data_IF_127156923310
#
_entry.id   IF_127156923310
#
_cell.length_a   1.000
_cell.length_b   1.000
_cell.length_c   1.000
_cell.angle_alpha   90.00
_cell.angle_beta   90.00
_cell.angle_gamma   90.00
#
_symmetry.space_group_name_H-M   'P 1'
#
loop_
_entity.id
_entity.type
_entity.pdbx_description
1 polymer ?
#
# COMPACT_ATOMS: atom_id res chain seq x y z
N UNK A 1 67.97 -63.34 29.78
CA UNK A 1 67.77 -62.64 28.91
C UNK A 1 66.48 -63.00 27.93
N UNK A 2 66.29 -64.05 27.52
CA UNK A 2 65.64 -64.46 26.77
C UNK A 2 63.94 -63.79 26.86
N UNK A 3 63.61 -64.24 28.25
CA UNK A 3 62.27 -64.51 28.61
C UNK A 3 61.65 -63.31 28.88
N UNK A 4 62.33 -61.96 29.08
CA UNK A 4 61.71 -60.55 29.44
C UNK A 4 61.66 -59.64 27.85
N UNK A 5 61.96 -60.05 26.55
CA UNK A 5 62.02 -60.00 25.47
C UNK A 5 60.23 -60.19 24.93
N UNK A 6 59.82 -61.37 25.30
CA UNK A 6 58.82 -61.94 24.82
C UNK A 6 57.43 -61.30 25.48
N UNK A 7 57.69 -60.86 26.43
CA UNK A 7 56.24 -59.78 27.61
C UNK A 7 56.55 -58.85 26.61
N UNK A 8 57.51 -57.98 26.47
CA UNK A 8 57.40 -56.57 26.34
C UNK A 8 56.31 -56.54 24.74
N UNK A 9 56.84 -57.58 23.68
CA UNK A 9 56.34 -57.93 22.31
C UNK A 9 55.14 -57.88 22.74
N UNK A 10 54.40 -58.57 23.30
CA UNK A 10 53.26 -59.03 23.17
C UNK A 10 51.84 -57.95 23.93
N UNK A 11 52.49 -57.21 24.65
CA UNK A 11 51.73 -55.73 25.47
C UNK A 11 51.93 -54.82 24.18
N UNK A 12 52.62 -54.34 23.21
CA UNK A 12 52.74 -53.95 22.09
C UNK A 12 51.58 -54.12 21.17
N UNK A 13 51.42 -55.55 21.01
CA UNK A 13 51.01 -55.74 19.49
C UNK A 13 49.48 -56.07 20.08
N UNK A 14 48.93 -56.06 21.33
CA UNK A 14 47.22 -55.20 21.85
C UNK A 14 46.81 -54.32 21.92
N UNK A 15 47.93 -53.20 21.99
CA UNK A 15 47.70 -51.88 21.76
C UNK A 15 47.48 -51.37 20.48
N UNK A 16 48.11 -51.95 19.60
CA UNK A 16 47.66 -51.60 18.44
C UNK A 16 47.00 -51.90 17.95
N UNK A 17 46.19 -53.64 18.21
CA UNK A 17 44.79 -54.06 17.53
C UNK A 17 43.77 -53.81 18.22
N UNK A 18 43.70 -52.78 19.83
CA UNK A 18 43.03 -52.10 19.93
C UNK A 18 42.52 -50.73 19.68
N UNK A 19 44.48 -50.09 19.07
CA UNK A 19 43.91 -48.71 18.79
C UNK A 19 43.41 -48.61 17.17
N UNK A 20 43.06 -49.91 16.05
CA UNK A 20 43.11 -50.08 14.76
C UNK A 20 41.30 -50.28 15.01
N UNK A 21 41.00 -50.98 16.00
CA UNK A 21 39.58 -51.23 15.33
C UNK A 21 38.69 -50.14 16.21
N UNK A 22 39.36 -48.99 17.42
CA UNK A 22 38.90 -47.97 17.71
C UNK A 22 38.77 -46.85 16.58
N UNK A 23 39.36 -47.09 15.86
CA UNK A 23 39.84 -46.51 14.57
C UNK A 23 38.90 -46.44 13.19
N UNK A 24 38.69 -47.74 13.71
CA UNK A 24 38.05 -47.94 12.62
C UNK A 24 36.33 -48.17 12.77
N UNK A 25 35.75 -47.94 13.97
CA UNK A 25 34.03 -47.63 14.51
C UNK A 25 34.51 -45.97 14.53
N UNK A 26 35.10 -45.18 14.99
CA UNK A 26 35.16 -43.56 14.96
C UNK A 26 34.99 -43.30 13.47
N UNK A 27 35.85 -44.25 12.30
CA UNK A 27 35.97 -43.48 10.75
C UNK A 27 34.57 -43.53 10.23
N UNK A 28 33.74 -44.93 10.76
CA UNK A 28 32.49 -45.28 10.32
C UNK A 28 31.22 -44.27 11.21
N UNK A 29 31.95 -43.60 12.19
CA UNK A 29 30.17 -42.60 12.79
C UNK A 29 30.45 -41.03 12.16
N UNK A 30 31.78 -40.99 11.28
CA UNK A 30 32.09 -39.60 10.91
C UNK A 30 31.21 -39.61 9.61
N UNK A 31 30.93 -40.59 8.34
CA UNK A 31 30.83 -40.06 7.33
C UNK A 31 29.17 -40.50 7.56
N UNK A 32 28.39 -40.11 8.35
CA UNK A 32 26.56 -39.69 8.06
C UNK A 32 26.51 -38.29 8.32
N UNK A 33 27.51 -37.40 8.36
CA UNK A 33 27.28 -36.17 8.40
C UNK A 33 27.90 -34.96 7.68
N UNK A 34 27.22 -34.61 6.05
CA UNK A 34 28.02 -33.75 5.76
C UNK A 34 27.29 -34.24 4.09
N UNK A 35 25.99 -34.95 4.28
CA UNK A 35 25.26 -34.11 2.85
C UNK A 35 24.83 -32.85 3.14
N UNK A 36 25.88 -31.99 3.64
CA UNK A 36 25.58 -30.24 2.87
C UNK A 36 24.69 -30.87 1.91
N UNK A 37 23.10 -30.81 2.26
CA UNK A 37 22.15 -30.49 1.10
C UNK A 37 21.72 -29.19 0.57
N UNK A 38 22.71 -28.90 -0.42
CA UNK A 38 23.25 -28.00 -1.37
C UNK A 38 21.15 -27.41 -0.83
N UNK A 39 21.32 -26.46 -0.60
CA UNK A 39 19.82 -25.78 -0.36
C UNK A 39 19.52 -25.74 -1.77
N UNK A 40 18.27 -26.88 -1.93
CA UNK A 40 17.50 -26.68 -3.31
C UNK A 40 17.08 -25.08 -3.52
N UNK A 41 17.57 -24.71 -4.38
CA UNK A 41 17.31 -23.19 -4.74
C UNK A 41 16.30 -22.76 -5.00
N UNK A 42 15.23 -22.50 -4.10
CA UNK A 42 13.61 -22.04 -4.30
C UNK A 42 12.88 -22.34 -3.20
N UNK A 43 13.47 -24.25 -2.46
CA UNK A 43 12.64 -24.61 -1.95
C UNK A 43 13.50 -24.76 -0.37
N UNK A 44 12.55 -24.50 0.59
CA UNK A 44 12.99 -24.19 1.49
C UNK A 44 12.44 -25.83 2.36
N UNK A 45 13.09 -26.53 2.73
CA UNK A 45 12.80 -28.06 3.14
C UNK A 45 12.65 -28.40 4.48
N UNK A 46 12.56 -26.97 5.15
CA UNK A 46 12.18 -26.35 6.97
C UNK A 46 11.06 -26.30 6.30
N UNK A 47 10.91 -25.93 5.53
CA UNK A 47 9.13 -25.30 5.70
C UNK A 47 8.21 -26.74 5.46
N UNK A 48 8.42 -27.39 5.20
CA UNK A 48 7.53 -28.79 4.90
C UNK A 48 6.85 -29.33 6.14
N UNK A 49 6.10 -29.87 5.94
CA UNK A 49 5.06 -30.54 7.18
C UNK A 49 4.86 -32.08 6.42
N UNK A 50 5.78 -32.46 6.96
CA UNK A 50 6.11 -34.33 6.66
C UNK A 50 5.37 -35.18 7.17
N UNK A 51 4.32 -34.51 8.02
CA UNK A 51 3.22 -35.21 8.22
C UNK A 51 1.97 -35.54 7.56
N UNK A 52 1.84 -34.42 6.79
CA UNK A 52 1.18 -34.13 5.82
C UNK A 52 1.18 -34.69 4.96
N UNK A 53 0.08 -35.42 4.38
CA UNK A 53 -0.15 -36.03 2.71
C UNK A 53 0.03 -34.49 1.27
N UNK A 54 1.03 -34.77 0.91
CA UNK A 54 0.98 -33.63 -0.48
C UNK A 54 -0.22 -33.55 -1.29
N UNK A 55 -0.92 -34.96 -0.99
CA UNK A 55 -1.60 -35.70 -2.24
C UNK A 55 -3.00 -35.06 -1.57
N UNK A 56 -3.31 -34.54 -0.55
CA UNK A 56 -4.59 -34.44 0.45
C UNK A 56 -4.75 -32.76 0.64
N UNK A 57 -3.71 -32.32 1.18
CA UNK A 57 -3.54 -30.40 1.15
C UNK A 57 -1.96 -30.47 0.69
N UNK A 58 -1.67 -30.06 -0.20
CA UNK A 58 -0.45 -29.29 -0.68
C UNK A 58 -0.01 -28.25 -0.20
N UNK A 59 -1.14 -27.45 0.22
CA UNK A 59 -0.57 -25.92 1.53
C UNK A 59 -0.26 -26.55 2.61
N UNK A 60 -0.70 -27.29 3.05
CA UNK A 60 -0.54 -28.03 4.91
C UNK A 60 1.17 -28.53 4.51
N UNK A 61 1.05 -29.11 4.00
CA UNK A 61 2.12 -30.06 3.31
C UNK A 61 3.53 -29.12 3.46
N UNK A 62 2.98 -28.23 2.45
CA UNK A 62 4.53 -27.25 1.87
C UNK A 62 4.24 -25.86 2.80
N UNK A 63 4.05 -25.73 3.73
CA UNK A 63 3.90 -24.35 4.57
C UNK A 63 3.78 -24.50 5.96
N UNK A 64 3.01 -25.48 6.63
CA UNK A 64 2.26 -25.53 7.73
C UNK A 64 3.98 -25.41 9.17
N UNK A 65 4.78 -26.46 8.24
CA UNK A 65 5.86 -25.53 9.50
C UNK A 65 6.68 -24.26 9.04
N UNK A 66 6.50 -23.47 8.56
CA UNK A 66 6.58 -22.01 8.25
C UNK A 66 5.82 -20.95 9.04
N UNK A 67 4.66 -21.47 9.02
CA UNK A 67 3.22 -20.86 9.49
C UNK A 67 3.12 -20.65 11.17
N UNK A 68 3.15 -22.11 11.69
CA UNK A 68 3.68 -22.61 12.71
C UNK A 68 4.33 -21.57 13.48
N UNK A 69 5.73 -21.12 12.77
CA UNK A 69 7.37 -20.54 13.28
C UNK A 69 6.97 -19.60 13.31
N UNK A 70 6.02 -18.64 12.27
CA UNK A 70 6.23 -17.84 11.65
C UNK A 70 4.54 -16.53 12.29
N UNK A 71 4.08 -16.47 13.42
CA UNK A 71 2.90 -16.16 13.86
C UNK A 71 2.97 -14.45 13.24
N UNK A 72 1.57 -13.99 12.87
CA UNK A 72 1.04 -12.89 11.89
C UNK A 72 1.43 -12.20 13.15
N UNK A 73 3.01 -10.79 12.71
CA UNK A 73 3.22 -9.34 13.27
C UNK A 73 1.38 -8.90 14.16
N UNK A 74 1.66 -8.75 15.58
CA UNK A 74 0.68 -7.90 15.79
C UNK A 74 0.64 -6.83 15.63
N UNK A 75 0.98 -6.19 14.64
CA UNK A 75 0.64 -4.66 13.68
C UNK A 75 0.41 -5.39 12.30
N UNK A 76 -0.15 -6.24 12.09
CA UNK A 76 -0.47 -7.02 11.11
C UNK A 76 -1.71 -7.89 10.85
N UNK A 77 -2.49 -7.95 9.66
CA UNK A 77 -3.65 -8.49 9.59
C UNK A 77 -3.62 -9.71 8.56
N UNK A 78 -2.25 -10.01 8.40
CA UNK A 78 -1.62 -11.33 7.47
C UNK A 78 -0.01 -11.18 7.50
N UNK A 79 0.09 -12.96 7.07
CA UNK A 79 1.79 -12.92 7.63
C UNK A 79 2.19 -14.16 6.36
N UNK A 80 3.24 -13.92 5.39
CA UNK A 80 3.15 -14.99 4.39
C UNK A 80 5.38 -14.55 3.80
N UNK A 81 5.25 -15.36 3.24
CA UNK A 81 6.88 -15.24 3.24
C UNK A 81 6.99 -13.71 1.89
N UNK A 82 5.69 -13.48 1.26
CA UNK A 82 5.76 -12.12 0.65
C UNK A 82 5.71 -11.15 1.63
N UNK A 83 5.27 -10.95 2.71
CA UNK A 83 4.92 -9.96 3.44
C UNK A 83 6.25 -10.05 4.46
N UNK A 84 7.15 -11.12 4.60
CA UNK A 84 8.24 -11.19 5.53
C UNK A 84 9.26 -10.49 4.60
N UNK A 85 9.33 -10.46 3.03
CA UNK A 85 9.96 -9.89 2.50
C UNK A 85 10.09 -8.28 2.43
N UNK A 86 8.50 -8.13 2.14
CA UNK A 86 8.62 -6.55 2.07
C UNK A 86 9.24 -5.88 3.88
N UNK A 87 9.03 -6.82 4.49
CA UNK A 87 9.75 -6.60 6.04
C UNK A 87 11.17 -6.17 5.86
N UNK A 88 11.85 -7.15 5.41
CA UNK A 88 12.85 -6.83 5.05
C UNK A 88 13.34 -5.75 4.46
N UNK A 89 12.66 -4.95 3.34
CA UNK A 89 12.92 -4.51 2.60
C UNK A 89 12.84 -3.20 3.22
N UNK A 90 11.65 -2.99 4.18
CA UNK A 90 11.55 -1.88 4.80
C UNK A 90 12.87 -1.65 5.70
N UNK A 91 13.13 -2.96 6.59
CA UNK A 91 14.45 -2.98 7.13
C UNK A 91 15.58 -2.35 6.58
N UNK A 92 15.96 -2.35 5.02
CA UNK A 92 16.70 -2.14 4.35
C UNK A 92 16.48 -0.52 3.84
N UNK A 93 15.58 0.15 3.91
CA UNK A 93 15.24 1.45 3.42
C UNK A 93 15.06 2.19 4.50
N UNK A 94 15.20 1.61 6.53
CA UNK A 94 15.29 2.09 7.49
C UNK A 94 16.91 2.47 7.63
N UNK A 95 17.34 1.63 6.86
CA UNK A 95 19.44 2.00 6.73
C UNK A 95 19.57 2.97 6.58
N UNK A 96 18.93 3.12 5.27
CA UNK A 96 19.07 4.36 3.95
C UNK A 96 18.60 5.64 4.93
N UNK A 97 17.56 5.70 5.09
CA UNK A 97 16.38 6.65 5.55
C UNK A 97 17.71 7.56 6.76
N UNK A 98 17.85 6.27 8.05
CA UNK A 98 18.42 6.61 9.36
C UNK A 98 19.65 7.21 9.04
N UNK A 99 20.31 6.64 7.79
CA UNK A 99 21.79 7.48 7.31
C UNK A 99 21.58 8.71 6.68
N UNK A 100 20.83 8.96 5.63
CA UNK A 100 20.05 10.29 4.83
C UNK A 100 19.58 11.53 5.92
N UNK A 101 19.31 11.05 6.76
CA UNK A 101 18.15 11.88 7.61
C UNK A 101 19.19 12.34 8.95
N UNK A 102 20.27 11.14 9.30
CA UNK A 102 20.97 11.98 10.48
C UNK A 102 21.91 13.19 10.15
N UNK A 103 22.21 13.75 8.56
CA UNK A 103 22.71 14.94 8.38
C UNK A 103 21.73 16.05 7.76
N UNK A 104 22.30 17.14 7.88
CA UNK A 104 21.79 18.42 7.70
C UNK A 104 22.13 19.60 6.41
N UNK A 105 23.11 18.69 6.15
CA UNK A 105 24.14 19.44 4.91
C UNK A 105 24.17 18.95 3.83
N UNK A 106 23.37 18.52 3.12
CA UNK A 106 22.86 18.16 2.12
C UNK A 106 22.66 19.33 1.03
N UNK A 107 22.82 19.19 -0.51
CA UNK A 107 22.31 20.60 -1.40
C UNK A 107 21.33 20.22 -1.17
N UNK A 108 20.91 21.68 -1.06
CA UNK A 108 19.21 21.86 -1.38
C UNK A 108 18.97 21.36 -2.75
N UNK A 109 17.58 20.61 -2.64
CA UNK A 109 17.17 20.07 -3.50
C UNK A 109 17.65 18.48 -4.20
N UNK A 110 18.68 18.09 -3.74
CA UNK A 110 19.33 16.45 -3.55
C UNK A 110 18.00 16.02 -3.22
N UNK A 111 18.36 14.45 -3.79
CA UNK A 111 17.94 13.96 -3.29
C UNK A 111 17.34 13.23 -2.07
N UNK A 112 18.69 13.08 -1.30
CA UNK A 112 18.97 12.87 -0.17
C UNK A 112 18.81 14.27 0.89
N UNK A 113 18.91 15.32 0.39
CA UNK A 113 18.20 16.52 1.35
C UNK A 113 16.94 16.01 1.59
N UNK A 114 15.75 15.92 0.36
CA UNK A 114 13.86 15.63 0.37
C UNK A 114 13.77 14.80 1.46
N UNK A 115 14.59 13.48 0.83
CA UNK A 115 14.44 12.40 1.63
C UNK A 115 14.65 12.10 2.97
N UNK A 116 15.86 12.83 3.14
CA UNK A 116 16.03 12.89 4.96
C UNK A 116 15.15 13.81 5.29
N UNK A 117 14.87 14.80 4.55
CA UNK A 117 13.78 15.71 5.41
C UNK A 117 12.46 15.46 5.79
N UNK A 118 11.84 14.98 4.53
CA UNK A 118 10.88 14.01 5.18
C UNK A 118 10.82 13.04 6.43
N UNK A 119 11.51 12.11 5.74
CA UNK A 119 11.25 10.88 7.20
C UNK A 119 12.03 11.87 8.45
N UNK A 120 12.99 12.10 8.35
CA UNK A 120 13.43 13.38 9.98
C UNK A 120 12.25 14.01 10.45
N UNK A 121 11.06 14.72 9.78
CA UNK A 121 10.27 15.81 9.89
C UNK A 121 8.73 14.68 10.67
N UNK A 122 9.28 13.79 9.78
CA UNK A 122 8.19 12.45 9.96
C UNK A 122 8.71 11.91 11.57
N UNK A 123 9.73 11.74 12.13
CA UNK A 123 10.19 10.86 12.92
C UNK A 123 10.63 11.93 14.41
N UNK A 124 10.14 13.02 14.14
CA UNK A 124 9.99 14.08 15.41
C UNK A 124 8.89 14.07 16.03
N UNK A 125 8.65 13.06 16.72
CA UNK A 125 7.50 12.34 17.41
C UNK A 125 6.78 13.90 18.57
N UNK A 126 7.94 14.31 19.08
CA UNK A 126 8.08 15.04 20.62
C UNK A 126 7.59 16.68 19.71
N UNK A 127 7.85 16.89 18.03
CA UNK A 127 7.56 18.50 17.88
C UNK A 127 5.47 18.10 17.07
N UNK A 128 5.38 16.82 16.27
CA UNK A 128 4.39 16.60 15.74
C UNK A 128 3.11 16.43 17.18
N UNK A 129 3.63 15.86 18.24
CA UNK A 129 2.58 16.14 20.03
C UNK A 129 2.95 16.83 20.13
N UNK A 130 3.72 17.94 19.93
CA UNK A 130 3.75 19.56 20.73
C UNK A 130 2.58 20.01 20.10
N UNK A 131 2.78 19.85 18.07
CA UNK A 131 1.84 21.01 17.59
C UNK A 131 0.22 20.29 17.52
N UNK A 132 -0.09 18.85 17.65
CA UNK A 132 -1.57 18.64 17.62
C UNK A 132 -2.12 18.46 16.80
N UNK A 133 -2.82 19.44 16.69
CA UNK A 133 -4.26 19.36 15.71
C UNK A 133 -3.66 21.02 14.50
N UNK A 134 -2.85 21.58 15.77
CA UNK A 134 -2.25 23.09 14.93
C UNK A 134 -2.06 22.97 13.34
N UNK A 135 -1.52 22.65 12.98
CA UNK A 135 -1.08 22.67 11.35
C UNK A 135 -2.24 22.14 10.83
N UNK A 136 -3.34 21.58 10.88
CA UNK A 136 -4.67 21.28 9.59
C UNK A 136 -5.55 22.37 10.67
N UNK A 137 -5.76 23.62 11.27
CA UNK A 137 -5.98 24.47 11.69
C UNK A 137 -5.98 25.81 10.47
N UNK A 138 -5.61 26.18 9.54
CA UNK A 138 -5.73 27.03 8.44
C UNK A 138 -6.96 26.32 8.02
N UNK A 139 -6.95 24.99 7.49
CA UNK A 139 -7.31 24.24 6.32
C UNK A 139 -9.15 23.99 7.20
N UNK A 140 -9.29 23.86 8.17
CA UNK A 140 -10.34 24.24 9.35
C UNK A 140 -10.98 24.96 8.99
N UNK A 141 -10.39 26.50 9.59
CA UNK A 141 -10.86 27.33 9.21
C UNK A 141 -11.23 27.85 7.72
N UNK A 142 -10.85 27.30 7.19
CA UNK A 142 -11.09 28.07 5.56
C UNK A 142 -12.27 27.07 5.31
N UNK A 143 -12.56 25.81 5.45
CA UNK A 143 -13.77 24.87 5.64
C UNK A 143 -14.50 25.56 6.32
N UNK A 144 -14.59 26.28 7.26
CA UNK A 144 -15.68 26.90 8.43
C UNK A 144 -15.91 28.50 7.68
N UNK A 145 -14.94 28.90 6.95
CA UNK A 145 -15.46 30.43 6.45
C UNK A 145 -16.15 30.02 5.29
N UNK A 146 -16.30 29.13 3.99
CA UNK A 146 -17.14 28.71 3.48
C UNK A 146 -18.25 29.33 3.43
N UNK A 147 -18.90 29.86 2.09
CA UNK A 147 -20.47 30.90 2.66
C UNK A 147 -21.15 30.48 1.13
N UNK A 148 -20.75 29.87 0.36
CA UNK A 148 -21.86 29.43 -0.25
C UNK A 148 -21.24 28.26 -1.83
N UNK A 149 -21.63 27.58 -2.50
CA UNK A 149 -21.96 26.82 -3.29
C UNK A 149 -20.18 26.94 -4.06
N UNK A 150 -20.17 28.17 -4.41
CA UNK A 150 -18.55 28.34 -5.06
C UNK A 150 -17.53 28.23 -4.08
N UNK A 151 -17.74 28.43 -2.68
CA UNK A 151 -16.56 28.20 -2.13
C UNK A 151 -16.04 26.97 -1.47
N UNK A 152 -17.33 25.64 -1.62
CA UNK A 152 -17.27 24.69 -1.23
C UNK A 152 -16.56 24.15 -2.65
N UNK A 153 -17.14 24.07 -3.46
CA UNK A 153 -16.19 23.66 -4.89
C UNK A 153 -14.32 23.94 -4.82
N UNK A 154 -14.45 25.02 -4.55
CA UNK A 154 -12.96 25.45 -4.30
C UNK A 154 -11.99 24.63 -3.09
N UNK A 155 -12.95 24.59 -2.22
CA UNK A 155 -12.67 23.96 -0.88
C UNK A 155 -12.04 22.19 -1.34
N UNK A 156 -13.57 21.32 -2.39
CA UNK A 156 -13.33 20.51 -2.70
C UNK A 156 -12.18 19.97 -3.90
N UNK A 157 -11.43 21.28 -4.88
CA UNK A 157 -10.50 21.54 -5.71
C UNK A 157 -9.04 20.97 -4.70
N UNK A 158 -9.18 22.04 -3.03
CA UNK A 158 -7.75 21.97 -2.58
C UNK A 158 -7.86 21.08 -1.55
N UNK A 159 -8.80 20.30 -1.30
CA UNK A 159 -8.82 18.94 -0.70
C UNK A 159 -8.55 17.53 -1.41
N UNK A 160 -8.89 18.06 -2.95
CA UNK A 160 -8.20 16.99 -4.05
C UNK A 160 -6.68 17.32 -4.14
N UNK A 161 -6.21 18.43 -3.89
CA UNK A 161 -4.39 18.79 -4.23
C UNK A 161 -3.70 18.47 -2.92
N UNK A 162 -4.53 17.51 -2.00
CA UNK A 162 -3.76 16.93 -0.78
C UNK A 162 -3.88 15.42 -0.92
N UNK A 163 -4.73 14.76 -2.07
CA UNK A 163 -4.81 13.92 -2.05
C UNK A 163 -6.23 12.84 -1.14
N UNK A 164 -7.08 14.27 -0.41
CA UNK A 164 -8.61 13.50 0.28
C UNK A 164 -9.41 14.09 -0.71
N UNK A 165 -9.97 12.89 -1.64
CA UNK A 165 -10.84 12.93 -2.61
C UNK A 165 -12.22 12.91 -1.99
N UNK A 166 -12.84 13.69 -2.45
CA UNK A 166 -14.61 14.66 -1.63
C UNK A 166 -15.35 15.32 -2.73
N UNK A 167 -16.38 15.00 -2.78
CA UNK A 167 -17.14 13.03 -2.66
C UNK A 167 -16.92 12.27 -3.99
N UNK A 168 -15.73 12.61 -4.92
CA UNK A 168 -15.56 11.71 -5.86
C UNK A 168 -14.02 12.19 -6.10
N UNK A 169 -13.44 11.28 -6.71
CA UNK A 169 -11.88 11.18 -7.16
C UNK A 169 -12.26 11.20 -9.12
N UNK A 170 -10.65 12.33 -8.66
CA UNK A 170 -9.74 12.43 -10.16
C UNK A 170 -8.61 11.72 -10.02
N UNK A 171 -8.23 11.15 -11.19
CA UNK A 171 -6.37 10.61 -11.19
C UNK A 171 -6.55 10.47 -12.67
N UNK A 172 -4.80 10.62 -13.14
CA UNK A 172 -4.72 10.02 -14.45
C UNK A 172 -4.80 8.57 -14.63
N UNK A 173 -4.99 8.51 -16.02
CA UNK A 173 -5.68 6.93 -16.50
C UNK A 173 -5.37 6.74 -17.70
N UNK A 174 -4.79 5.67 -17.62
CA UNK A 174 -5.19 5.68 -19.72
C UNK A 174 -6.30 4.99 -19.88
N UNK A 175 -6.54 5.59 -21.45
CA UNK A 175 -7.74 5.48 -22.29
C UNK A 175 -8.38 3.54 -22.81
N UNK A 176 -8.77 3.04 -21.98
CA UNK A 176 -9.10 1.75 -22.57
C UNK A 176 -9.46 1.95 -24.24
N UNK A 177 -9.63 2.83 -25.07
CA UNK A 177 -10.09 2.73 -25.97
C UNK A 177 -8.60 2.84 -27.26
N UNK A 178 -7.89 3.87 -26.41
CA UNK A 178 -6.39 3.71 -26.49
C UNK A 178 -5.38 4.04 -25.96
N UNK A 179 -4.77 3.31 -25.18
CA UNK A 179 -3.59 3.06 -24.24
C UNK A 179 -2.23 3.85 -24.06
N UNK A 180 -2.33 4.46 -25.60
CA UNK A 180 -1.57 4.96 -25.56
C UNK A 180 -1.67 6.88 -25.13
N UNK A 181 -2.73 7.10 -24.92
CA UNK A 181 -3.40 8.06 -24.33
C UNK A 181 -4.04 8.30 -22.61
N UNK A 182 -2.88 9.42 -22.30
CA UNK A 182 -3.61 9.76 -21.12
C UNK A 182 -5.10 10.48 -21.06
N UNK A 183 -5.90 9.92 -20.38
CA UNK A 183 -7.33 10.67 -20.01
C UNK A 183 -7.44 10.73 -18.94
N UNK A 184 -8.40 11.92 -18.34
CA UNK A 184 -9.04 12.33 -16.51
C UNK A 184 -9.72 10.88 -16.49
N UNK A 185 -9.92 10.56 -15.51
CA UNK A 185 -10.68 9.25 -14.79
C UNK A 185 -11.40 10.05 -13.96
N UNK A 186 -12.23 9.81 -13.93
CA UNK A 186 -13.63 10.01 -12.63
C UNK A 186 -14.00 9.16 -11.87
N UNK A 187 -13.88 8.96 -10.80
CA UNK A 187 -14.79 7.61 -10.06
C UNK A 187 -15.13 7.82 -8.78
N UNK A 188 -16.25 6.49 -8.00
CA UNK A 188 -16.65 7.14 -6.57
C UNK A 188 -15.69 7.12 -5.58
N UNK A 189 -15.95 8.26 -4.59
CA UNK A 189 -14.78 8.36 -3.41
C UNK A 189 -15.64 8.71 -2.29
N UNK A 190 -14.91 9.39 -1.01
CA UNK A 190 -15.52 9.84 -0.43
C UNK A 190 -16.32 9.45 0.75
N UNK A 191 -16.36 8.02 0.75
CA UNK A 191 -16.65 7.29 1.78
C UNK A 191 -15.44 7.00 3.21
N UNK A 192 -16.29 7.02 4.31
CA UNK A 192 -15.06 6.93 5.34
C UNK A 192 -15.61 5.26 5.64
N UNK A 193 -16.28 4.62 5.46
CA UNK A 193 -16.27 3.01 5.25
C UNK A 193 -15.69 2.37 4.03
N UNK A 194 -15.13 0.92 4.66
CA UNK A 194 -14.63 0.19 3.55
C UNK A 194 -15.09 0.24 1.58
N UNK A 195 -16.49 -0.17 1.54
CA UNK A 195 -16.85 0.00 0.13
C UNK A 195 -18.52 0.38 0.66
N UNK A 196 -19.65 0.18 -0.34
CA UNK A 196 -21.05 0.53 0.02
C UNK A 196 -21.42 -0.56 1.05
N UNK A 197 -21.12 -1.83 1.05
CA UNK A 197 -21.91 -2.63 1.48
C UNK A 197 -22.01 -2.37 3.03
N UNK A 198 -20.88 -1.86 3.25
CA UNK A 198 -20.97 -1.67 4.86
C UNK A 198 -21.84 -0.33 5.31
N UNK A 199 -22.35 0.22 4.37
CA UNK A 199 -23.44 1.19 4.79
C UNK A 199 -25.18 0.72 4.33
N UNK A 200 -25.04 -0.65 3.65
CA UNK A 200 -26.59 -1.16 3.18
C UNK A 200 -26.59 -2.40 3.44
N UNK A 201 -25.35 -2.88 3.80
CA UNK A 201 -25.99 -4.46 4.45
C UNK A 201 -26.48 -4.97 5.84
N UNK A 202 -27.15 -5.96 5.81
CA UNK A 202 -28.29 -5.99 7.64
C UNK A 202 -27.82 -6.83 8.06
N UNK A 203 -26.65 -7.81 7.76
CA UNK A 203 -26.16 -8.55 8.57
C UNK A 203 -25.18 -8.16 10.02
N UNK A 204 -25.52 -8.50 10.84
CA UNK A 204 -24.62 -8.13 11.80
C UNK A 204 -23.57 -7.26 12.15
N UNK A 205 -21.92 -7.71 11.62
CA UNK A 205 -21.07 -7.38 11.15
C UNK A 205 -21.20 -6.18 10.61
N UNK A 206 -21.82 -5.57 9.80
CA UNK A 206 -21.99 -4.37 9.00
C UNK A 206 -22.94 -3.35 10.16
N UNK A 207 -23.89 -3.65 10.72
CA UNK A 207 -24.76 -2.72 11.75
C UNK A 207 -23.78 -2.65 13.16
N UNK A 208 -22.19 -3.77 13.33
CA UNK A 208 -21.83 -2.97 14.50
C UNK A 208 -21.15 -1.96 13.77
N UNK A 209 -20.53 -2.46 12.61
CA UNK A 209 -19.06 -1.51 11.62
C UNK A 209 -19.67 -0.19 11.83
N UNK A 210 -21.10 0.19 11.13
CA UNK A 210 -21.58 1.29 11.45
C UNK A 210 -21.75 1.94 12.60
N UNK A 211 -21.96 1.38 13.80
CA UNK A 211 -22.41 2.07 15.11
C UNK A 211 -20.87 2.70 15.53
N UNK A 212 -19.70 1.36 15.43
CA UNK A 212 -18.52 1.52 15.42
C UNK A 212 -17.76 3.17 14.70
N UNK A 213 -17.91 3.16 13.72
CA UNK A 213 -17.29 3.89 12.82
C UNK A 213 -18.57 5.45 13.18
N UNK A 214 -19.76 5.50 13.80
CA UNK A 214 -20.30 6.81 14.28
C UNK A 214 -19.16 7.19 15.68
N UNK A 215 -18.86 6.24 16.47
CA UNK A 215 -18.47 6.76 17.69
C UNK A 215 -16.87 6.73 17.42
N UNK A 216 -16.12 6.32 16.36
CA UNK A 216 -14.88 6.98 15.71
C UNK A 216 -15.02 8.28 15.17
N UNK A 217 -16.22 8.56 14.09
CA UNK A 217 -16.31 9.51 13.57
C UNK A 217 -16.30 10.77 14.73
N UNK A 218 -17.36 10.58 15.90
CA UNK A 218 -17.59 11.27 17.07
C UNK A 218 -16.10 11.72 17.95
N UNK A 219 -15.55 10.88 18.23
CA UNK A 219 -13.77 10.72 19.19
C UNK A 219 -12.77 11.54 18.28
N UNK A 220 -12.97 11.27 16.81
CA UNK A 220 -11.93 12.77 16.07
C UNK A 220 -12.37 13.70 16.37
N UNK A 221 -13.79 14.41 15.86
CA UNK A 221 -14.58 15.58 16.25
C UNK A 221 -14.01 16.12 17.80
N UNK A 222 -14.19 15.03 18.57
CA UNK A 222 -13.79 15.55 19.98
C UNK A 222 -12.22 15.83 20.24
N UNK A 223 -11.95 15.44 19.29
CA UNK A 223 -9.87 15.77 19.29
C UNK A 223 -9.71 17.05 18.64
N UNK A 224 -10.75 17.15 17.53
CA UNK A 224 -10.63 18.63 17.06
C UNK A 224 -11.30 19.56 17.88
N UNK A 225 -11.85 19.42 19.30
CA UNK A 225 -12.46 20.40 20.07
C UNK A 225 -13.71 20.48 19.99
N UNK A 226 -14.91 19.51 19.27
CA UNK A 226 -16.03 19.68 19.59
C UNK A 226 -16.33 19.34 21.00
N UNK A 227 -18.08 19.54 21.31
CA UNK A 227 -18.24 19.21 22.70
C UNK A 227 -18.91 17.86 22.13
N UNK A 228 -19.27 16.86 23.30
CA UNK A 228 -19.78 15.69 23.00
C UNK A 228 -21.27 15.66 22.10
N UNK A 229 -22.14 16.52 22.74
CA UNK A 229 -22.90 16.25 21.68
C UNK A 229 -23.18 16.96 20.41
N UNK A 230 -22.57 17.88 19.95
CA UNK A 230 -22.26 18.48 18.53
C UNK A 230 -21.47 17.47 18.07
N UNK A 231 -20.18 16.66 18.40
CA UNK A 231 -19.09 15.71 17.79
C UNK A 231 -20.52 14.46 17.80
N UNK A 232 -21.38 14.46 18.27
CA UNK A 232 -21.76 12.96 18.06
C UNK A 232 -23.12 13.51 16.81
N UNK A 233 -23.68 14.57 16.96
CA UNK A 233 -24.69 15.24 15.48
C UNK A 233 -23.60 15.60 14.21
N UNK A 234 -22.43 15.42 14.46
CA UNK A 234 -21.30 16.23 13.34
C UNK A 234 -20.98 14.51 12.58
N UNK A 235 -21.02 12.92 13.52
CA UNK A 235 -21.22 11.88 13.27
C UNK A 235 -22.17 11.41 12.40
N UNK A 236 -23.58 11.81 13.14
CA UNK A 236 -24.40 11.25 12.06
C UNK A 236 -24.68 12.27 10.79
N UNK A 237 -24.58 13.30 10.55
CA UNK A 237 -24.31 14.11 9.45
C UNK A 237 -23.47 13.35 8.36
N UNK A 238 -22.46 13.04 8.71
CA UNK A 238 -21.25 12.39 7.87
C UNK A 238 -21.75 11.11 7.49
N UNK A 239 -22.12 10.01 8.43
CA UNK A 239 -22.92 8.79 7.93
C UNK A 239 -24.08 9.14 6.98
N UNK A 240 -24.92 10.03 7.13
CA UNK A 240 -26.25 9.72 6.06
C UNK A 240 -25.68 10.41 4.85
N UNK A 241 -24.97 11.57 5.28
CA UNK A 241 -24.12 11.96 3.32
C UNK A 241 -23.55 10.60 2.68
N UNK A 242 -22.40 10.21 3.51
CA UNK A 242 -21.90 8.94 2.57
C UNK A 242 -23.01 7.67 2.66
N UNK A 243 -24.12 7.37 3.35
CA UNK A 243 -24.89 6.62 2.77
C UNK A 243 -25.35 6.88 1.61
N UNK A 244 -25.82 8.33 1.35
CA UNK A 244 -26.94 8.40 -0.03
C UNK A 244 -25.53 8.07 -1.36
N UNK A 245 -24.17 8.42 -1.06
CA UNK A 245 -23.49 8.66 -2.06
C UNK A 245 -23.16 6.84 -1.99
N UNK A 246 -22.98 6.40 -0.76
CA UNK A 246 -22.99 4.56 -1.04
C UNK A 246 -24.49 3.85 -1.44
N UNK A 247 -25.58 4.28 -1.58
CA UNK A 247 -26.36 3.80 -1.95
C UNK A 247 -26.69 3.75 -3.75
N UNK A 248 -26.01 4.99 -4.31
CA UNK A 248 -25.39 4.78 -5.90
C UNK A 248 -23.91 4.77 -6.19
N UNK A 249 -23.19 4.28 -5.30
CA UNK A 249 -22.06 3.38 -5.75
C UNK A 249 -22.54 2.19 -6.18
N UNK A 250 -21.33 1.70 -7.50
CA UNK A 250 -21.19 -0.02 -7.50
C UNK A 250 -21.01 -1.06 -6.49
N UNK A 251 -21.60 -2.06 -6.44
CA UNK A 251 -21.08 -2.97 -5.38
C UNK A 251 -19.38 -3.76 -6.15
N UNK A 252 -18.88 -4.54 -5.43
CA UNK A 252 -17.89 -4.89 -5.60
C UNK A 252 -17.38 -6.20 -6.18
N UNK A 253 -18.70 -6.58 -7.00
CA UNK A 253 -18.73 -7.25 -7.83
C UNK A 253 -18.74 -6.97 -9.21
N UNK A 254 -19.60 -5.72 -9.46
CA UNK A 254 -20.13 -4.86 -10.04
C UNK A 254 -18.65 -4.15 -10.82
N UNK A 255 -17.89 -3.65 -9.86
CA UNK A 255 -16.58 -2.88 -9.75
C UNK A 255 -15.45 -3.99 -11.00
N UNK A 256 -15.70 -5.20 -10.34
CA UNK A 256 -14.58 -6.41 -11.54
C UNK A 256 -14.81 -6.21 -12.94
N UNK A 257 -15.98 -5.86 -13.38
CA UNK A 257 -16.31 -6.05 -15.19
C UNK A 257 -15.52 -4.49 -15.13
N UNK A 258 -15.11 -4.51 -16.48
CA UNK A 258 -13.98 -3.34 -17.11
C UNK A 258 -15.57 -2.45 -17.91
N UNK A 259 -16.46 -3.34 -18.18
CA UNK A 259 -17.45 -2.48 -18.98
C UNK A 259 -18.23 -1.68 -18.13
N UNK A 260 -18.45 -2.26 -16.66
CA UNK A 260 -18.93 -1.40 -15.74
C UNK A 260 -18.67 0.10 -15.60
N UNK A 261 -17.45 0.04 -16.02
CA UNK A 261 -16.53 1.37 -15.43
C UNK A 261 -15.60 1.97 -16.07
N UNK A 262 -15.91 1.37 -17.53
CA UNK A 262 -15.25 2.28 -18.90
C UNK A 262 -16.42 2.87 -19.51
N UNK A 263 -16.80 4.36 -19.45
CA UNK A 263 -17.83 5.18 -19.77
C UNK A 263 -17.18 6.25 -20.60
N UNK A 264 -16.67 6.19 -21.49
CA UNK A 264 -15.66 7.15 -22.70
C UNK A 264 -16.99 8.80 -22.77
N UNK A 265 -16.75 9.45 -21.69
CA UNK A 265 -17.70 10.63 -21.58
C UNK A 265 -17.14 12.06 -21.87
N UNK A 266 -17.60 12.75 -23.03
CA UNK A 266 -17.19 14.43 -23.20
C UNK A 266 -17.46 14.86 -22.35
N UNK A 267 -16.04 16.24 -22.31
CA UNK A 267 -16.08 17.31 -21.24
C UNK A 267 -17.69 18.11 -21.50
N UNK A 268 -18.50 17.96 -22.14
CA UNK A 268 -19.37 19.12 -22.64
C UNK A 268 -20.64 17.82 -22.08
N UNK A 269 -20.53 16.30 -21.84
CA UNK A 269 -21.67 15.20 -21.54
C UNK A 269 -21.05 15.36 -19.71
N UNK A 270 -19.98 15.87 -19.59
CA UNK A 270 -19.91 15.46 -18.01
C UNK A 270 -20.33 16.62 -17.51
N UNK A 271 -20.50 17.66 -17.69
CA UNK A 271 -21.00 18.60 -17.51
C UNK A 271 -22.26 19.10 -17.53
N UNK A 272 -23.21 18.26 -18.31
CA UNK A 272 -24.79 17.74 -18.33
C UNK A 272 -25.16 16.81 -17.24
N UNK A 273 -23.78 16.00 -16.63
CA UNK A 273 -24.09 14.86 -15.91
C UNK A 273 -24.12 15.62 -14.72
N UNK A 274 -23.12 16.26 -14.26
CA UNK A 274 -22.95 17.44 -13.12
C UNK A 274 -23.31 18.85 -12.93
N UNK A 275 -24.25 19.04 -13.75
CA UNK A 275 -24.24 20.66 -13.60
C UNK A 275 -24.08 21.81 -12.77
N UNK A 276 -24.19 20.94 -11.49
CA UNK A 276 -24.00 22.11 -10.62
C UNK A 276 -22.25 22.44 -10.33
N UNK A 277 -21.91 21.43 -10.60
CA UNK A 277 -20.18 21.55 -10.37
C UNK A 277 -19.30 22.66 -11.86
N UNK A 278 -18.53 23.14 -11.72
CA UNK A 278 -17.95 24.38 -12.21
C UNK A 278 -16.48 23.36 -12.51
N UNK A 279 -16.85 22.55 -13.59
CA UNK A 279 -15.60 21.37 -14.23
C UNK A 279 -14.54 22.57 -15.18
N UNK A 280 -15.07 24.04 -15.77
CA UNK A 280 -14.37 24.75 -16.27
C UNK A 280 -13.54 25.40 -15.35
N UNK A 281 -13.69 25.83 -13.83
CA UNK A 281 -12.49 26.41 -13.31
C UNK A 281 -12.23 25.53 -12.60
N UNK A 282 -12.27 24.36 -12.28
CA UNK A 282 -11.56 23.35 -11.71
C UNK A 282 -10.53 22.46 -12.40
N UNK A 283 -11.31 22.22 -13.92
CA UNK A 283 -10.08 21.73 -14.73
C UNK A 283 -8.86 22.77 -15.16
N UNK A 284 -8.98 24.08 -15.62
CA UNK A 284 -8.43 24.93 -15.95
C UNK A 284 -7.22 25.18 -14.19
N UNK A 285 -7.73 25.07 -13.40
CA UNK A 285 -7.16 25.63 -12.11
C UNK A 285 -5.69 24.03 -11.89
N UNK A 286 -6.84 23.02 -12.22
CA UNK A 286 -5.68 21.93 -12.19
C UNK A 286 -5.17 21.40 -13.54
N UNK A 287 -4.92 22.50 -14.33
CA UNK A 287 -4.19 22.18 -15.68
C UNK A 287 -4.50 21.25 -16.04
N UNK A 288 -5.72 20.45 -16.57
CA UNK A 288 -6.20 19.50 -16.96
C UNK A 288 -7.09 19.96 -18.45
N UNK A 289 -6.65 18.87 -19.81
CA UNK A 289 -7.13 19.04 -20.95
C UNK A 289 -8.62 19.21 -21.05
N UNK A 290 -9.31 19.75 -21.83
CA UNK A 290 -11.02 19.74 -21.72
C UNK A 290 -10.89 18.95 -23.09
N UNK A 291 -10.83 17.43 -23.08
CA UNK A 291 -11.05 16.44 -23.59
C UNK A 291 -11.52 15.47 -23.22
N UNK A 292 -12.12 14.63 -23.85
CA UNK A 292 -12.97 12.86 -23.32
C UNK A 292 -11.81 12.51 -22.34
N UNK A 293 -12.92 11.72 -21.59
CA UNK A 293 -12.49 11.47 -19.98
C UNK A 293 -13.22 9.98 -20.16
N UNK A 294 -13.04 9.39 -18.67
CA UNK A 294 -13.58 8.05 -17.93
C UNK A 294 -14.76 8.86 -16.98
N UNK A 295 -15.92 8.50 -16.91
CA UNK A 295 -17.06 8.61 -16.05
C UNK A 295 -16.67 7.23 -15.53
N UNK A 296 -16.25 6.51 -14.46
CA UNK A 296 -16.19 5.06 -13.72
C UNK A 296 -17.84 4.79 -13.77
N UNK A 297 -18.83 5.82 -12.91
CA UNK A 297 -19.60 5.62 -12.29
C UNK A 297 -20.91 6.70 -12.72
N UNK A 298 -21.69 6.58 -13.73
CA UNK A 298 -22.58 8.10 -13.84
C UNK A 298 -23.72 8.20 -12.54
N UNK A 299 -24.26 6.99 -12.56
CA UNK A 299 -25.63 7.13 -11.45
C UNK A 299 -24.63 7.86 -10.26
N UNK A 300 -23.12 7.30 -9.79
CA UNK A 300 -22.74 8.09 -8.45
C UNK A 300 -22.84 9.62 -8.90
N UNK A 301 -21.79 9.84 -9.89
CA UNK A 301 -22.13 11.27 -10.24
C UNK A 301 -23.27 12.05 -10.59
N UNK A 302 -24.30 11.75 -10.75
CA UNK A 302 -25.38 12.33 -10.94
C UNK A 302 -26.19 13.05 -9.30
N UNK A 303 -25.40 11.53 -8.42
CA UNK A 303 -25.77 11.83 -6.84
C UNK A 303 -25.36 12.84 -6.48
N UNK A 304 -24.02 12.57 -6.70
CA UNK A 304 -22.83 14.05 -6.32
C UNK A 304 -23.50 15.05 -6.75
N UNK A 305 -24.24 15.33 -7.82
CA UNK A 305 -25.00 16.65 -8.27
C UNK A 305 -26.12 17.37 -7.34
N UNK A 306 -26.42 15.99 -7.07
CA UNK A 306 -28.08 16.22 -6.25
C UNK A 306 -27.29 16.67 -4.90
N UNK A 307 -26.70 15.75 -4.57
CA UNK A 307 -25.83 16.46 -3.47
C UNK A 307 -25.36 17.97 -3.29
N UNK A 308 -24.90 18.80 -3.93
CA UNK A 308 -24.40 19.83 -4.44
C UNK A 308 -25.55 20.92 -4.29
N UNK A 309 -26.74 20.48 -4.73
CA UNK A 309 -27.82 21.31 -4.63
C UNK A 309 -28.78 21.37 -3.14
N UNK A 310 -29.05 20.56 -2.74
CA UNK A 310 -29.82 20.17 -2.14
C UNK A 310 -29.04 19.94 -0.03
N UNK A 311 -27.99 19.85 -0.07
CA UNK A 311 -27.45 19.59 1.35
C UNK A 311 -26.72 20.64 1.54
N UNK A 312 -27.47 21.08 2.93
CA UNK A 312 -27.03 22.24 3.26
C UNK A 312 -25.14 22.76 3.42
N UNK A 313 -24.72 23.96 3.07
CA UNK A 313 -23.81 24.36 3.41
C UNK A 313 -22.97 23.81 4.68
N UNK A 314 -23.53 23.98 6.20
CA UNK A 314 -23.38 23.43 7.14
C UNK A 314 -23.01 22.25 7.28
N UNK A 315 -23.89 21.07 6.76
CA UNK A 315 -23.86 19.78 6.84
C UNK A 315 -22.10 19.50 5.56
N UNK A 316 -22.07 20.66 4.42
CA UNK A 316 -20.84 20.03 3.45
C UNK A 316 -19.64 20.22 4.41
N UNK A 317 -20.01 21.50 5.15
CA UNK A 317 -18.36 21.82 6.18
C UNK A 317 -18.31 20.62 7.13
N UNK A 318 -19.15 20.24 7.18
CA UNK A 318 -19.24 18.91 8.46
C UNK A 318 -18.50 17.97 8.06
N UNK A 319 -19.37 17.35 6.26
CA UNK A 319 -18.66 16.46 5.82
C UNK A 319 -16.92 16.62 5.49
N UNK A 320 -16.37 17.66 5.03
CA UNK A 320 -15.41 18.02 4.53
C UNK A 320 -14.36 18.04 5.96
N UNK A 321 -14.66 18.36 7.04
CA UNK A 321 -13.98 18.66 8.11
C UNK A 321 -13.76 16.78 8.63
N UNK A 322 -14.44 16.29 8.57
CA UNK A 322 -14.24 15.01 8.91
C UNK A 322 -13.47 14.17 7.62
N UNK A 323 -13.72 14.44 5.98
CA UNK A 323 -12.86 14.24 5.18
C UNK A 323 -11.19 14.41 5.37
N UNK A 324 -10.86 15.99 6.20
CA UNK A 324 -9.47 15.91 6.00
C UNK A 324 -9.04 15.45 7.33
N UNK A 325 -10.08 15.07 8.56
CA UNK A 325 -9.32 14.88 9.88
C UNK A 325 -8.86 13.41 9.65
N UNK A 326 -9.77 12.34 9.18
CA UNK A 326 -9.38 11.33 8.85
C UNK A 326 -8.36 10.94 7.88
N UNK A 327 -8.39 11.80 7.23
CA UNK A 327 -7.75 11.34 5.14
C UNK A 327 -6.04 12.11 6.03
N UNK A 328 -6.13 12.97 6.76
CA UNK A 328 -4.74 13.43 7.13
C UNK A 328 -4.29 12.97 8.79
N UNK A 329 -4.89 11.78 9.42
CA UNK A 329 -4.67 11.15 10.77
C UNK A 329 -3.14 11.12 11.22
N UNK A 330 -3.14 10.40 10.58
CA UNK A 330 -1.49 9.96 10.56
C UNK A 330 -0.06 10.70 10.47
N UNK A 331 -0.32 12.02 9.96
CA UNK A 331 0.40 12.95 9.86
C UNK A 331 0.57 14.21 11.00
N UNK A 332 -0.65 13.85 11.98
CA UNK A 332 -1.13 14.86 13.12
C UNK A 332 -0.29 14.06 14.90
N UNK A 333 -0.35 14.42 15.65
CA UNK A 333 -0.66 13.88 16.81
C UNK A 333 -1.04 12.71 17.26
N UNK A 334 -0.38 11.77 18.12
CA UNK A 334 -0.54 10.65 18.87
C UNK A 334 -1.81 9.77 18.81
N UNK A 335 -2.95 11.60 19.39
CA UNK A 335 -4.51 11.36 20.00
C UNK A 335 -4.82 10.50 18.20
N UNK A 336 -4.74 11.60 17.47
CA UNK A 336 -5.20 11.66 16.08
C UNK A 336 -5.19 10.10 15.33
N UNK A 337 -3.82 9.72 15.49
CA UNK A 337 -3.12 8.69 15.10
C UNK A 337 -3.66 7.21 15.93
N UNK A 338 -3.76 6.76 17.06
CA UNK A 338 -4.47 6.08 17.66
C UNK A 338 -5.86 6.15 17.85
N UNK A 339 -6.29 7.01 17.71
CA UNK A 339 -7.99 7.44 17.31
C UNK A 339 -8.28 6.53 16.07
N UNK A 340 -7.20 6.78 14.92
CA UNK A 340 -7.52 6.25 13.48
C UNK A 340 -7.62 4.97 13.57
N UNK A 341 -6.33 4.66 14.06
CA UNK A 341 -6.27 3.19 14.07
C UNK A 341 -6.84 2.14 14.91
N UNK A 342 -7.54 2.99 15.96
CA UNK A 342 -8.40 2.12 17.26
C UNK A 342 -9.62 1.66 16.16
N UNK A 343 -10.08 2.46 15.03
CA UNK A 343 -11.14 1.82 14.06
C UNK A 343 -10.43 0.90 12.92
N UNK A 344 -9.30 1.81 12.12
CA UNK A 344 -9.53 1.20 10.93
C UNK A 344 -8.49 0.24 11.17
N UNK A 345 -7.06 0.45 12.24
CA UNK A 345 -5.98 -0.71 12.42
C UNK A 345 -7.07 -2.09 12.74
N UNK A 346 -7.46 -1.55 14.27
CA UNK A 346 -7.35 -2.77 15.13
C UNK A 346 -9.11 -3.34 15.17
N UNK A 347 -10.08 -2.41 14.77
CA UNK A 347 -11.84 -2.58 14.75
C UNK A 347 -11.94 -3.54 12.83
N UNK A 348 -11.49 -2.79 11.86
CA UNK A 348 -11.77 -3.04 11.04
C UNK A 348 -10.22 -4.35 9.88
N UNK A 349 -9.45 -3.68 10.37
CA UNK A 349 -8.13 -4.68 10.00
C UNK A 349 -7.53 -5.85 10.83
N UNK A 350 -8.32 -5.60 12.30
CA UNK A 350 -8.05 -6.80 12.96
C UNK A 350 -6.21 -6.73 13.85
N UNK A 351 -5.37 -5.50 13.35
CA UNK A 351 -4.47 -5.40 13.85
C UNK A 351 -4.28 -5.18 15.83
N UNK A 352 -3.34 -6.56 16.43
CA UNK A 352 -3.34 -5.92 17.80
C UNK A 352 -2.38 -4.39 18.37
N UNK A 353 -1.51 -3.80 17.64
CA UNK A 353 -0.62 -2.69 17.83
C UNK A 353 -0.38 -2.02 16.28
N UNK A 354 -0.04 -0.34 16.54
CA UNK A 354 -0.04 0.45 15.57
C UNK A 354 1.81 -0.24 15.49
N UNK A 355 2.20 0.29 14.04
CA UNK A 355 3.28 -0.10 13.38
C UNK A 355 4.02 0.63 14.12
N UNK A 356 5.21 0.37 14.84
CA UNK A 356 6.40 1.56 14.93
C UNK A 356 6.60 2.62 14.02
N UNK A 357 6.39 3.73 14.41
CA UNK A 357 6.40 4.96 13.67
C UNK A 357 7.64 5.18 12.80
N UNK A 358 8.90 4.56 12.62
CA UNK A 358 10.20 4.41 11.55
C UNK A 358 9.70 3.38 10.52
N UNK A 359 8.31 2.70 10.71
CA UNK A 359 7.95 2.16 9.55
C UNK A 359 7.19 2.92 9.26
N UNK A 360 5.99 3.53 9.39
CA UNK A 360 4.86 4.16 9.44
C UNK A 360 5.64 5.70 8.45
N UNK A 361 6.80 6.10 8.84
CA UNK A 361 7.52 7.19 8.16
C UNK A 361 8.24 6.39 6.97
N UNK A 362 8.83 5.77 6.98
CA UNK A 362 9.56 4.89 5.66
C UNK A 362 8.46 4.58 4.63
N UNK A 363 7.19 4.24 5.23
CA UNK A 363 6.31 3.95 4.14
C UNK A 363 5.41 5.20 3.72
N UNK A 364 5.39 6.10 3.94
CA UNK A 364 4.89 7.51 4.10
C UNK A 364 6.30 7.99 3.20
N UNK A 365 7.35 8.14 3.22
CA UNK A 365 8.42 8.30 2.49
C UNK A 365 8.62 7.64 0.91
N UNK A 366 8.04 6.34 0.86
CA UNK A 366 8.08 5.95 0.11
C UNK A 366 6.87 5.87 -1.14
N UNK A 367 5.30 6.34 -0.17
CA UNK A 367 4.81 6.72 -1.13
C UNK A 367 4.77 7.68 -1.76
N UNK A 368 5.33 9.04 -1.37
CA UNK A 368 4.86 10.26 -1.76
C UNK A 368 6.54 10.05 -2.49
N UNK A 369 7.44 9.88 -2.27
CA UNK A 369 8.83 9.98 -2.85
C UNK A 369 9.47 8.62 -3.22
N UNK A 370 8.78 7.87 -4.05
CA UNK A 370 9.51 6.40 -3.95
C UNK A 370 10.20 5.98 -5.02
N UNK A 371 10.21 7.17 -6.56
CA UNK A 371 11.73 7.11 -7.29
C UNK A 371 13.21 7.67 -6.46
N UNK A 372 12.89 8.48 -5.76
CA UNK A 372 13.94 9.13 -5.14
C UNK A 372 14.45 8.26 -3.79
N UNK A 373 13.77 7.56 -3.20
CA UNK A 373 14.10 6.34 -2.20
C UNK A 373 14.53 5.03 -3.21
N UNK A 374 13.52 4.75 -4.05
CA UNK A 374 14.08 3.83 -4.94
C UNK A 374 15.11 3.89 -5.63
N UNK A 375 15.48 4.65 -6.09
CA UNK A 375 16.88 4.80 -6.38
C UNK A 375 18.29 4.39 -6.02
N UNK A 376 17.98 5.34 -4.51
CA UNK A 376 19.51 4.79 -3.41
C UNK A 376 19.08 3.37 -2.94
N UNK A 377 17.78 2.41 -2.87
CA UNK A 377 17.71 1.08 -2.58
C UNK A 377 18.21 0.48 -3.67
N UNK A 378 17.77 0.63 -4.92
CA UNK A 378 18.39 -0.32 -5.93
C UNK A 378 19.80 0.08 -5.94
N UNK A 379 20.72 0.98 -5.65
CA UNK A 379 21.99 1.11 -5.90
C UNK A 379 22.83 0.33 -4.95
N UNK A 380 22.10 0.32 -3.85
CA UNK A 380 22.52 -0.23 -2.30
C UNK A 380 22.60 -1.92 -2.15
N UNK A 381 20.96 -2.22 -2.52
CA UNK A 381 20.51 -3.87 -2.37
C UNK A 381 19.75 -4.33 -3.59
N UNK A 382 20.55 -3.47 -4.89
CA UNK A 382 19.76 -4.87 -6.30
C UNK A 382 20.96 -4.88 -7.35
N UNK A 383 21.71 -5.92 -7.02
CA UNK A 383 22.52 -6.44 -7.84
C UNK A 383 22.03 -6.77 -9.11
N UNK A 384 22.83 -6.13 -10.40
CA UNK A 384 22.79 -6.08 -11.74
C UNK A 384 22.31 -7.54 -12.51
N UNK A 385 23.06 -8.28 -11.92
CA UNK A 385 22.90 -10.06 -12.09
C UNK A 385 21.44 -10.31 -11.69
N UNK A 386 20.76 -9.74 -11.36
CA UNK A 386 19.43 -10.11 -10.69
C UNK A 386 18.57 -9.64 -11.48
N UNK A 387 18.62 -8.51 -12.50
CA UNK A 387 18.03 -8.19 -13.02
C UNK A 387 18.15 -8.92 -14.97
N UNK A 388 19.57 -9.47 -15.64
CA UNK A 388 19.66 -10.24 -16.71
C UNK A 388 19.07 -11.42 -16.32
N UNK A 389 19.16 -12.45 -14.73
CA UNK A 389 18.28 -13.66 -14.82
C UNK A 389 16.84 -13.43 -14.67
N UNK A 390 16.26 -12.65 -14.31
CA UNK A 390 14.94 -11.97 -14.56
C UNK A 390 14.22 -11.90 -15.91
N UNK A 391 15.45 -11.36 -16.84
CA UNK A 391 14.54 -11.13 -18.05
C UNK A 391 14.99 -12.58 -19.11
N UNK A 392 16.06 -12.99 -18.75
CA UNK A 392 15.67 -14.68 -18.76
C UNK A 392 14.62 -15.59 -18.54
N UNK A 393 14.39 -15.62 -17.73
CA UNK A 393 13.30 -15.81 -16.33
C UNK A 393 11.85 -15.75 -17.46
N UNK A 394 11.99 -14.64 -17.96
CA UNK A 394 10.37 -14.02 -18.34
C UNK A 394 10.28 -14.53 -19.50
N UNK A 395 11.28 -13.82 -20.34
CA UNK A 395 11.54 -15.09 -21.69
C UNK A 395 11.59 -16.41 -21.82
N UNK A 396 11.55 -16.68 -21.12
CA UNK A 396 11.24 -18.55 -21.15
C UNK A 396 10.00 -18.48 -20.64
N UNK A 397 9.39 -17.79 -19.63
CA UNK A 397 7.74 -17.89 -19.62
C UNK A 397 6.71 -17.44 -20.81
N UNK A 398 6.81 -16.50 -21.38
CA UNK A 398 6.63 -16.14 -22.80
C UNK A 398 6.64 -17.18 -23.72
N UNK A 399 8.05 -18.09 -24.11
CA UNK A 399 7.77 -18.78 -24.42
C UNK A 399 7.35 -20.12 -24.18
N UNK A 400 6.84 -20.42 -22.97
CA UNK A 400 6.04 -21.14 -22.73
C UNK A 400 4.53 -21.20 -22.88
N UNK A 401 4.31 -19.93 -22.89
CA UNK A 401 2.79 -19.43 -22.94
C UNK A 401 2.50 -19.35 -24.79
N UNK A 402 3.63 -18.92 -25.39
CA UNK A 402 3.35 -18.97 -26.53
C UNK A 402 2.93 -20.95 -27.14
N UNK A 403 3.76 -21.64 -26.59
CA UNK A 403 3.12 -22.90 -27.05
C UNK A 403 2.34 -23.70 -26.21
N UNK A 404 1.95 -23.41 -24.86
CA UNK A 404 0.82 -23.40 -24.37
C UNK A 404 -0.85 -22.80 -25.68
N UNK A 405 -0.71 -21.43 -25.66
CA UNK A 405 -1.75 -20.66 -26.79
C UNK A 405 -2.04 -21.86 -27.73
N UNK A 406 -0.95 -22.18 -28.35
CA UNK A 406 -0.97 -22.87 -29.68
C UNK A 406 -1.72 -24.17 -29.26
N UNK A 407 -1.28 -25.07 -28.61
CA UNK A 407 -1.67 -25.82 -27.79
C UNK A 407 -3.65 -26.43 -27.72
N UNK A 408 -4.18 -24.86 -27.12
CA UNK A 408 -5.70 -25.08 -26.41
C UNK A 408 -6.67 -25.30 -27.78
N UNK A 409 -7.38 -26.42 -27.25
CA UNK A 409 -8.45 -26.84 -28.13
C UNK A 409 -9.25 -26.16 -27.87
N UNK A 410 -9.73 -25.37 -26.62
CA UNK A 410 -10.73 -24.66 -26.50
C UNK A 410 -10.78 -22.96 -26.91
N UNK A 411 -9.79 -22.67 -27.74
CA UNK A 411 -9.60 -21.33 -28.66
C UNK A 411 -9.91 -21.95 -30.35
N UNK A 412 -10.49 -20.81 -30.64
CA UNK A 412 -10.52 -21.04 -32.18
C UNK A 412 -9.43 -20.73 -32.97
N UNK A 413 -8.60 -20.78 -34.00
CA UNK A 413 -7.80 -20.46 -34.59
C UNK A 413 -7.34 -19.04 -34.47
N UNK A 414 -8.63 -17.97 -35.42
CA UNK A 414 -8.72 -16.46 -35.12
C UNK A 414 -8.13 -15.89 -33.46
N UNK A 415 -8.60 -16.74 -32.38
CA UNK A 415 -9.13 -16.00 -31.17
C UNK A 415 -7.29 -16.10 -30.86
N UNK A 416 -6.26 -17.49 -30.85
CA UNK A 416 -5.70 -17.85 -30.54
C UNK A 416 -4.59 -16.78 -31.88
N UNK A 417 -4.47 -16.33 -32.64
CA UNK A 417 -4.15 -15.42 -33.54
C UNK A 417 -3.67 -14.32 -33.02
N UNK A 418 -4.77 -14.15 -32.19
CA UNK A 418 -4.91 -12.75 -31.51
C UNK A 418 -4.44 -12.82 -29.66
N UNK A 419 -4.43 -13.79 -29.16
CA UNK A 419 -3.01 -14.32 -28.17
C UNK A 419 -1.76 -14.17 -28.78
N UNK A 420 -1.58 -14.53 -29.37
CA UNK A 420 -0.23 -14.39 -29.64
C UNK A 420 0.78 -13.34 -30.03
N UNK A 421 -0.43 -12.53 -30.92
CA UNK A 421 -0.19 -11.24 -31.29
C UNK A 421 -0.64 -9.83 -29.75
N UNK A 422 -1.32 -10.38 -29.01
CA UNK A 422 -0.84 -9.69 -27.84
C UNK A 422 0.23 -10.00 -26.90
N UNK A 423 0.58 -11.44 -26.77
CA UNK A 423 1.86 -12.09 -26.62
C UNK A 423 3.44 -11.36 -26.94
N UNK A 424 3.26 -11.08 -28.26
CA UNK A 424 4.37 -10.79 -29.02
C UNK A 424 4.60 -9.34 -28.46
N UNK A 425 4.02 -8.80 -27.83
CA UNK A 425 3.72 -7.14 -27.79
C UNK A 425 3.75 -6.90 -26.44
N UNK A 426 4.54 -7.84 -25.81
CA UNK A 426 3.96 -7.70 -23.98
C UNK A 426 5.73 -7.37 -23.59
N UNK A 427 5.49 -5.98 -23.21
CA UNK A 427 7.02 -5.33 -22.53
C UNK A 427 6.83 -5.61 -21.44
N UNK A 428 8.14 -5.87 -20.74
CA UNK A 428 8.40 -6.35 -19.29
C UNK A 428 9.22 -5.37 -18.67
N UNK A 429 9.06 -4.74 -16.92
CA UNK A 429 9.27 -3.87 -16.46
C UNK A 429 9.58 -4.64 -15.31
N UNK A 430 11.30 -4.34 -15.32
CA UNK A 430 11.91 -5.45 -14.60
C UNK A 430 13.38 -4.72 -13.60
N UNK A 431 12.74 -4.23 -11.97
CA UNK A 431 13.98 -3.96 -11.38
C UNK A 431 13.50 -2.80 -11.35
N UNK A 432 14.04 -1.80 -11.90
CA UNK A 432 14.23 -0.29 -11.87
C UNK A 432 13.81 0.88 -13.36
N UNK A 433 13.12 1.85 -12.96
CA UNK A 433 13.19 2.43 -14.71
C UNK A 433 14.10 2.91 -14.92
N UNK A 434 14.15 3.38 -16.36
CA UNK A 434 15.70 3.90 -16.89
C UNK A 434 16.10 5.20 -16.93
N UNK A 435 14.65 6.21 -16.70
CA UNK A 435 14.71 7.06 -16.14
C UNK A 435 14.06 7.67 -14.60
N UNK A 436 14.69 8.31 -13.59
CA UNK A 436 13.86 8.47 -12.58
C UNK A 436 13.37 10.06 -12.19
N UNK A 437 12.25 10.00 -11.67
CA UNK A 437 11.55 11.44 -11.21
C UNK A 437 12.57 12.52 -10.98
N UNK A 438 12.31 14.02 -11.47
CA UNK A 438 13.31 14.51 -10.91
C UNK A 438 11.83 15.45 -9.58
N UNK A 439 12.67 15.58 -8.74
CA UNK A 439 11.79 15.94 -7.01
C UNK A 439 12.10 17.55 -6.30
N UNK A 440 13.30 17.80 -7.02
CA UNK A 440 13.92 19.12 -6.75
C UNK A 440 12.71 19.97 -7.10
N UNK A 441 11.98 20.59 -7.07
CA UNK A 441 11.12 21.46 -7.07
C UNK A 441 10.11 21.08 -5.59
N UNK A 442 9.88 20.40 -5.05
CA UNK A 442 9.38 20.20 -3.80
C UNK A 442 10.34 20.66 -2.76
N UNK A 443 9.06 21.91 -2.07
CA UNK A 443 9.87 22.25 -0.97
C UNK A 443 9.66 21.74 0.23
N UNK A 444 10.79 20.88 0.43
CA UNK A 444 10.64 19.83 2.04
C UNK A 444 11.47 20.40 2.76
N UNK A 445 11.33 20.55 3.91
CA UNK A 445 11.88 20.44 5.04
C UNK A 445 12.09 20.23 6.60
N UNK A 446 12.85 19.30 7.31
CA UNK A 446 12.73 19.51 8.59
C UNK A 446 11.64 19.86 9.59
N UNK A 447 11.53 20.97 9.35
CA UNK A 447 10.64 22.15 10.36
C UNK A 447 8.94 21.29 10.52
N UNK A 448 8.20 21.16 9.66
CA UNK A 448 6.74 20.35 9.72
C UNK A 448 6.54 19.08 8.63
N UNK A 449 6.55 18.37 9.60
CA UNK A 449 6.00 17.04 8.44
C UNK A 449 4.72 17.17 8.02
N UNK A 450 3.58 17.51 8.70
CA UNK A 450 2.30 18.71 7.99
C UNK A 450 2.11 18.96 6.56
N UNK A 451 2.61 19.95 6.43
CA UNK A 451 3.95 20.88 5.44
C UNK A 451 4.51 19.98 4.25
N UNK A 452 5.26 18.89 4.48
CA UNK A 452 5.91 18.26 4.01
C UNK A 452 4.70 17.37 3.15
N UNK A 453 4.25 16.79 4.12
CA UNK A 453 3.27 15.58 3.26
C UNK A 453 2.63 16.58 2.23
N UNK A 454 1.72 18.01 2.67
CA UNK A 454 0.79 19.13 1.76
C UNK A 454 1.68 19.00 0.34
N UNK A 455 3.14 19.78 0.59
CA UNK A 455 4.09 19.84 -0.56
C UNK A 455 4.11 18.78 -1.75
N UNK A 456 4.32 17.71 -1.11
CA UNK A 456 4.12 16.26 -1.47
C UNK A 456 2.99 15.76 -2.41
N UNK A 457 2.43 15.50 -1.38
CA UNK A 457 0.75 15.34 -2.26
C UNK A 457 0.55 16.20 -3.24
N UNK A 458 1.20 17.62 -2.94
CA UNK A 458 0.51 18.49 -4.05
C UNK A 458 1.11 18.33 -5.27
N UNK A 459 2.00 17.73 -5.26
CA UNK A 459 3.69 18.07 -6.56
C UNK A 459 2.92 16.78 -6.89
N UNK A 460 2.97 15.11 -6.17
CA UNK A 460 2.21 13.89 -7.05
C UNK A 460 1.17 14.13 -8.01
#
# INVERSE_FOLDING_TARGET
MTKLISHCNNIFRSQETFMRRCAFLLSMTLYFSLFAHAEQHGIQVGDLDRNADPCTDFFQYSNDTWRSQNPIPAYMDRWSRRWQAGEKAKDQLKVILDDVSSRTDWPRGSVEQLVGDYYGSCMDESRVNKLGITPAQPMLRDIEAMKNGRDLQQMIFRLHQLGVFVPFGLVSASDNHNPSQTIAKIFASGLGLPDRDYYLKTEPRFREAREKYLVHVQNMFKLAGYEDAKAKAAAKTVFELEKKLAENSLDNVALRDPQQTDHKTSFADLKKMVPTFEWDTYFSAANIPRVDLNVSEPKFMAEVDRQLREISLPDWKTYLKWQLLHGQADVLSDAFVNENFAFYGAYLSGAKELKPRWKRCAESTDQLLGEALGKMYVEKYFPEDAKARAQVMVSNILSAMHDTIEGLEWMSPETKKKALEKLSTFNPKIGYPDKWKDYSSIPLSRESFWNNEEAAEKWN
#
